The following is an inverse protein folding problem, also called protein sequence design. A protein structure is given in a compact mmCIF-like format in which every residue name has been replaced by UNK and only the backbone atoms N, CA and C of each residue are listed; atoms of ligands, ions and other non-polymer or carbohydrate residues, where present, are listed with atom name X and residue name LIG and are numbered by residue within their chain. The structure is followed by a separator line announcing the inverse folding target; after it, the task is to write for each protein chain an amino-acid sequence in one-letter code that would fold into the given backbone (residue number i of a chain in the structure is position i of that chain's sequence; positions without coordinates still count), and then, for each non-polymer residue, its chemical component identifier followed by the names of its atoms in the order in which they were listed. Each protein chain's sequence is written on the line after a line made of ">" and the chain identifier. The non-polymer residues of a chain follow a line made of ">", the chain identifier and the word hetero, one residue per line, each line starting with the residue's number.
data_IF_558082374804
#
_entry.id   IF_558082374804
#
_cell.length_a   1.000
_cell.length_b   1.000
_cell.length_c   1.000
_cell.angle_alpha   90.00
_cell.angle_beta   90.00
_cell.angle_gamma   90.00
#
_symmetry.space_group_name_H-M   'P 1'
#
loop_
_entity.id
_entity.type
_entity.pdbx_description
1 polymer ?
#
# COMPACT_ATOMS: atom_id res chain seq x y z
N UNK A 1 -9.44 -0.33 -21.53
CA UNK A 1 -8.30 1.44 -21.27
C UNK A 1 -8.58 2.00 -20.31
N UNK A 2 -7.10 2.85 -19.88
CA UNK A 2 -7.11 3.37 -18.21
C UNK A 2 -6.53 4.53 -18.80
N UNK A 3 -6.61 5.50 -17.85
CA UNK A 3 -6.38 6.87 -18.12
C UNK A 3 -5.81 7.55 -16.66
N UNK A 4 -5.51 8.44 -16.70
CA UNK A 4 -4.95 9.75 -16.16
C UNK A 4 -5.39 11.00 -15.70
N UNK A 5 -5.26 12.02 -15.13
CA UNK A 5 -5.58 13.32 -15.25
C UNK A 5 -4.26 13.99 -15.85
N UNK A 6 -4.32 14.92 -16.74
CA UNK A 6 -3.42 15.86 -16.89
C UNK A 6 -3.89 17.20 -16.23
N UNK A 7 -2.98 17.65 -16.00
CA UNK A 7 -2.93 19.63 -15.28
C UNK A 7 -4.28 20.11 -16.17
N UNK A 8 -4.74 20.52 -17.02
CA UNK A 8 -5.71 20.76 -17.71
C UNK A 8 -7.30 20.20 -17.51
N UNK A 9 -7.19 18.83 -16.28
CA UNK A 9 -8.54 18.13 -16.02
C UNK A 9 -9.22 17.10 -16.92
N UNK A 10 -8.25 17.07 -18.05
CA UNK A 10 -8.29 15.95 -19.17
C UNK A 10 -7.98 14.40 -19.04
N UNK A 11 -8.87 13.44 -19.50
CA UNK A 11 -8.51 12.12 -19.43
C UNK A 11 -7.74 11.72 -20.51
N UNK A 12 -6.13 11.68 -19.73
CA UNK A 12 -5.10 11.26 -20.81
C UNK A 12 -4.79 9.51 -21.21
N UNK A 13 -5.01 8.87 -21.40
CA UNK A 13 -4.86 7.43 -21.72
C UNK A 13 -3.35 6.95 -21.51
N UNK A 14 -3.30 6.19 -20.88
CA UNK A 14 -2.11 5.39 -20.32
C UNK A 14 -1.45 4.36 -21.56
N UNK A 15 -0.66 4.63 -21.64
CA UNK A 15 -0.30 3.06 -22.65
C UNK A 15 -0.28 3.43 -24.41
N UNK A 16 -0.80 4.98 -24.42
CA UNK A 16 -1.18 5.18 -25.62
C UNK A 16 -2.23 5.09 -26.37
N UNK A 17 -3.21 4.06 -24.95
CA UNK A 17 -5.03 3.68 -25.03
C UNK A 17 -4.73 2.27 -25.36
N UNK A 18 -3.75 1.69 -25.05
CA UNK A 18 -3.74 -0.30 -24.83
C UNK A 18 -4.84 -0.29 -24.16
N UNK A 19 -5.16 -1.54 -24.19
CA UNK A 19 -5.90 -2.46 -23.69
C UNK A 19 -5.89 -3.22 -22.61
N UNK A 20 -6.16 -3.15 -21.27
CA UNK A 20 -5.34 -3.94 -20.13
C UNK A 20 -6.78 -5.19 -19.93
N UNK A 21 -6.15 -6.23 -20.50
CA UNK A 21 -6.39 -7.82 -20.35
C UNK A 21 -6.42 -8.21 -18.57
N UNK A 22 -7.22 -7.97 -17.73
CA UNK A 22 -7.21 -8.44 -16.25
C UNK A 22 -8.07 -9.25 -15.95
N UNK A 23 -7.60 -10.55 -15.06
CA UNK A 23 -8.83 -11.14 -14.70
C UNK A 23 -9.43 -10.75 -13.30
N UNK A 24 -10.60 -10.46 -13.19
CA UNK A 24 -11.15 -9.64 -12.40
C UNK A 24 -11.48 -10.79 -11.07
N UNK A 25 -10.78 -10.47 -9.77
CA UNK A 25 -11.28 -11.09 -8.41
C UNK A 25 -12.00 -10.60 -7.12
N UNK A 26 -11.74 -9.82 -7.19
CA UNK A 26 -12.29 -8.73 -6.10
C UNK A 26 -12.20 -7.06 -6.82
N UNK A 27 -13.32 -6.50 -5.81
CA UNK A 27 -13.48 -4.89 -5.67
C UNK A 27 -13.72 -4.40 -4.44
N UNK A 28 -12.68 -3.60 -4.02
CA UNK A 28 -11.87 -3.30 -3.01
C UNK A 28 -12.67 -1.84 -2.70
N UNK A 29 -12.64 -1.52 -1.45
CA UNK A 29 -13.10 0.16 -1.05
C UNK A 29 -11.95 0.44 -0.62
N UNK A 30 -11.68 1.91 -0.75
CA UNK A 30 -9.86 2.16 0.17
C UNK A 30 -10.05 3.56 -0.30
N UNK A 31 -9.88 4.79 0.56
CA UNK A 31 -9.59 5.92 0.85
C UNK A 31 -10.37 6.99 -0.43
N UNK A 32 -11.96 6.52 -0.55
CA UNK A 32 -13.37 7.34 -0.68
C UNK A 32 -13.00 6.58 -2.71
N UNK A 33 -12.42 5.68 -2.96
CA UNK A 33 -12.61 4.70 -4.13
C UNK A 33 -12.54 3.17 -4.27
N UNK A 34 -13.46 2.89 -5.25
CA UNK A 34 -13.61 1.50 -5.70
C UNK A 34 -11.78 1.06 -6.56
N UNK A 35 -11.64 0.05 -5.89
CA UNK A 35 -10.34 -0.75 -6.75
C UNK A 35 -10.64 -2.04 -7.32
N UNK A 36 -10.45 -2.44 -8.39
CA UNK A 36 -10.31 -4.05 -9.16
C UNK A 36 -9.03 -4.51 -9.08
N UNK A 37 -8.95 -5.14 -7.69
CA UNK A 37 -8.13 -6.21 -7.59
C UNK A 37 -8.39 -7.65 -8.56
N UNK A 38 -7.08 -7.54 -9.25
CA UNK A 38 -7.12 -8.04 -10.56
C UNK A 38 -5.96 -8.65 -10.89
N UNK A 39 -5.59 -9.86 -11.36
CA UNK A 39 -4.88 -10.84 -12.08
C UNK A 39 -4.26 -10.37 -13.82
N UNK A 40 -3.06 -9.84 -13.17
CA UNK A 40 -2.52 -9.37 -14.32
C UNK A 40 -1.40 -10.73 -15.30
N UNK A 41 -1.91 -11.45 -15.92
CA UNK A 41 -1.09 -12.58 -16.50
C UNK A 41 -0.12 -12.31 -16.94
N UNK A 42 0.47 -11.50 -18.14
CA UNK A 42 1.47 -10.43 -18.78
C UNK A 42 2.78 -10.17 -17.69
N UNK A 43 2.04 -10.06 -16.18
CA UNK A 43 3.13 -9.44 -15.23
C UNK A 43 3.09 -10.28 -14.02
N UNK A 44 2.65 -11.43 -14.55
CA UNK A 44 2.27 -12.76 -13.16
C UNK A 44 1.66 -12.20 -12.03
N UNK A 45 1.18 -10.82 -11.51
CA UNK A 45 1.22 -10.53 -10.57
C UNK A 45 -0.50 -10.01 -10.14
N UNK A 46 -0.61 -9.63 -9.26
CA UNK A 46 -2.07 -8.98 -8.60
C UNK A 46 -1.93 -7.53 -8.62
N UNK A 47 -2.98 -7.00 -9.42
CA UNK A 47 -2.75 -5.07 -9.70
C UNK A 47 -4.48 -4.67 -8.94
N UNK A 48 -4.10 -3.51 -8.58
CA UNK A 48 -5.14 -2.86 -8.25
C UNK A 48 -5.40 -1.40 -9.31
N UNK A 49 -6.53 -1.31 -9.73
CA UNK A 49 -6.87 -0.39 -10.97
C UNK A 49 -8.20 0.19 -10.25
N UNK A 50 -8.13 1.83 -10.45
CA UNK A 50 -9.20 2.15 -9.54
C UNK A 50 -10.80 2.21 -10.67
N UNK A 51 -11.67 2.00 -10.49
CA UNK A 51 -12.49 1.64 -11.18
C UNK A 51 -13.42 3.24 -11.86
N UNK A 52 -13.17 4.17 -11.58
CA UNK A 52 -13.33 5.79 -12.17
C UNK A 52 -11.90 6.14 -12.57
N UNK A 53 -11.50 5.61 -12.99
CA UNK A 53 -10.37 5.57 -14.06
C UNK A 53 -9.99 4.59 -15.25
N UNK A 54 -11.39 3.02 -15.53
CA UNK A 54 -11.25 2.64 -16.70
C UNK A 54 -12.38 3.14 -17.44
N UNK A 55 -11.94 3.21 -18.69
CA UNK A 55 -12.83 3.45 -19.66
C UNK A 55 -12.74 2.23 -21.08
N UNK A 56 -14.09 2.07 -21.79
CA UNK A 56 -14.15 1.18 -22.91
C UNK A 56 -14.02 -0.14 -22.26
N UNK A 57 -15.20 -0.79 -21.23
CA UNK A 57 -14.70 -1.79 -20.40
C UNK A 57 -15.28 -2.99 -21.23
N UNK A 58 -15.07 -4.32 -21.47
CA UNK A 58 -15.40 -5.58 -21.91
C UNK A 58 -15.53 -6.49 -21.49
N UNK A 59 -16.32 -7.31 -21.35
CA UNK A 59 -15.75 -8.57 -20.76
C UNK A 59 -15.56 -9.62 -22.00
N UNK A 60 -14.13 -10.59 -21.80
CA UNK A 60 -13.91 -11.47 -22.72
C UNK A 60 -14.58 -12.91 -22.03
N UNK A 61 -14.90 -13.85 -23.65
CA UNK A 61 -15.15 -15.01 -23.29
C UNK A 61 -13.79 -16.00 -22.47
N UNK A 62 -12.80 -15.68 -22.24
CA UNK A 62 -11.68 -16.42 -21.78
C UNK A 62 -12.28 -16.56 -19.96
N UNK A 63 -11.90 -17.60 -19.50
CA UNK A 63 -11.94 -17.43 -18.01
C UNK A 63 -11.03 -17.08 -17.53
N UNK A 64 -11.13 -16.05 -16.16
CA UNK A 64 -10.07 -15.65 -15.44
C UNK A 64 -8.91 -16.39 -15.19
N UNK A 65 -7.86 -16.09 -15.32
CA UNK A 65 -6.56 -16.43 -14.60
C UNK A 65 -6.54 -15.97 -13.39
N UNK A 66 -5.20 -16.36 -12.76
CA UNK A 66 -4.79 -16.41 -11.18
C UNK A 66 -5.14 -16.74 -9.99
N UNK A 67 -6.04 -18.18 -9.83
CA UNK A 67 -6.60 -18.51 -8.97
C UNK A 67 -5.96 -18.79 -7.66
N UNK A 68 -5.12 -19.77 -8.07
CA UNK A 68 -3.85 -20.10 -7.25
C UNK A 68 -3.38 -18.88 -6.34
N UNK A 69 -3.15 -17.75 -7.08
CA UNK A 69 -2.37 -16.18 -6.07
C UNK A 69 -3.34 -16.11 -5.26
N UNK A 70 -4.54 -16.04 -5.68
CA UNK A 70 -5.91 -15.49 -5.03
C UNK A 70 -6.13 -16.52 -3.72
N UNK A 71 -6.15 -17.86 -3.76
CA UNK A 71 -6.53 -18.88 -3.27
C UNK A 71 -5.40 -19.03 -1.68
N UNK A 72 -3.99 -18.39 -1.81
CA UNK A 72 -3.28 -17.74 -0.16
C UNK A 72 -3.20 -17.08 0.03
N UNK A 73 -3.89 -16.12 -0.88
CA UNK A 73 -4.42 -14.38 -0.28
C UNK A 73 -5.34 -14.57 0.79
N UNK A 74 -4.77 -14.84 2.24
CA UNK A 74 -6.62 -14.17 2.95
C UNK A 74 -6.43 -12.45 2.27
N UNK A 75 -7.58 -12.34 1.84
CA UNK A 75 -8.13 -11.20 1.25
C UNK A 75 -7.95 -9.98 2.24
N UNK A 76 -8.80 -9.87 3.28
CA UNK A 76 -8.91 -9.54 4.39
C UNK A 76 -7.78 -8.76 5.31
N UNK A 77 -6.80 -9.84 5.48
CA UNK A 77 -5.70 -9.53 5.81
C UNK A 77 -4.66 -8.92 4.44
N UNK A 78 -5.09 -8.90 3.49
CA UNK A 78 -4.21 -9.08 2.23
C UNK A 78 -4.56 -7.06 2.35
N UNK A 79 -5.69 -6.65 2.45
CA UNK A 79 -6.26 -5.43 2.35
C UNK A 79 -5.59 -4.65 3.45
N UNK A 80 -5.69 -4.80 4.76
CA UNK A 80 -4.86 -3.95 5.92
C UNK A 80 -3.67 -4.29 6.01
N UNK A 81 -2.77 -4.87 4.86
CA UNK A 81 -1.53 -4.63 4.89
C UNK A 81 -0.91 -3.60 3.98
N UNK A 82 -1.61 -3.41 3.00
CA UNK A 82 -1.95 -2.13 1.61
C UNK A 82 -2.22 -1.32 1.92
N UNK A 83 -1.22 -0.15 1.66
CA UNK A 83 -1.50 1.47 2.36
C UNK A 83 -1.66 1.90 1.32
N UNK A 84 -3.43 2.39 1.01
CA UNK A 84 -3.64 3.25 -0.29
C UNK A 84 -3.65 2.27 -1.39
N UNK A 85 -3.71 0.90 -1.81
CA UNK A 85 -3.36 0.09 -2.28
C UNK A 85 -2.23 0.50 -3.34
N UNK A 86 -1.01 0.55 -2.98
CA UNK A 86 -0.02 1.03 -3.58
C UNK A 86 0.95 -0.66 -3.26
N UNK A 87 1.80 -0.93 -4.26
CA UNK A 87 2.67 -1.99 -4.18
C UNK A 87 3.70 -1.93 -3.66
N UNK A 88 4.26 -2.40 -2.98
CA UNK A 88 5.58 -2.40 -2.45
C UNK A 88 5.65 -3.68 -2.08
N UNK A 89 6.93 -4.18 -1.56
CA UNK A 89 7.36 -5.71 -1.34
C UNK A 89 7.19 -5.82 0.18
N UNK A 90 6.66 -6.82 0.62
CA UNK A 90 6.09 -7.63 1.80
C UNK A 90 7.39 -7.29 2.45
N UNK A 91 7.46 -6.85 3.63
CA UNK A 91 8.15 -7.37 4.72
C UNK A 91 7.73 -7.04 6.10
N UNK A 92 8.51 -7.72 6.98
CA UNK A 92 8.40 -7.10 8.63
C UNK A 92 9.05 -6.27 8.99
N UNK A 93 7.83 -5.40 9.02
CA UNK A 93 8.22 -3.94 9.95
C UNK A 93 8.30 -4.04 11.13
N UNK A 94 9.49 -3.44 12.08
CA UNK A 94 9.96 -3.17 13.29
C UNK A 94 9.44 -1.53 13.45
N UNK A 95 8.42 -1.33 14.31
CA UNK A 95 8.34 -0.11 14.75
C UNK A 95 8.41 0.35 16.24
N UNK A 96 9.11 1.48 16.67
CA UNK A 96 9.22 1.57 17.93
C UNK A 96 7.98 2.69 18.62
N UNK A 97 7.04 2.61 19.76
CA UNK A 97 6.41 3.38 19.57
C UNK A 97 6.26 3.64 21.48
N UNK A 98 5.08 5.02 21.64
CA UNK A 98 5.13 5.43 22.61
C UNK A 98 3.80 4.73 23.12
N UNK A 99 3.61 4.47 24.31
CA UNK A 99 2.03 3.59 24.71
C UNK A 99 1.21 4.26 24.70
N UNK A 100 1.07 5.51 24.44
CA UNK A 100 -0.31 6.11 24.17
C UNK A 100 -0.75 6.07 22.51
N UNK A 101 0.05 4.96 21.50
CA UNK A 101 0.04 4.71 20.10
C UNK A 101 -0.44 3.14 20.29
N UNK A 102 -0.62 2.80 21.15
CA UNK A 102 -1.34 1.38 21.28
C UNK A 102 -2.26 1.42 20.81
N UNK A 103 -3.36 2.35 21.20
CA UNK A 103 -4.74 1.70 20.01
C UNK A 103 -4.62 2.06 18.71
N UNK A 104 -3.68 3.13 18.09
CA UNK A 104 -3.86 3.05 16.77
C UNK A 104 -3.01 1.95 16.34
N UNK A 105 -1.73 1.23 16.90
CA UNK A 105 -1.44 0.10 16.28
C UNK A 105 -2.36 -1.00 16.35
N UNK A 106 -3.18 -1.33 17.18
CA UNK A 106 -4.12 -2.36 17.10
C UNK A 106 -5.56 -1.92 16.38
N UNK A 107 -5.97 -0.79 16.24
CA UNK A 107 -6.81 -0.39 14.97
C UNK A 107 -6.33 -0.29 13.61
N UNK A 108 -5.27 -0.34 13.63
CA UNK A 108 -4.57 -0.55 12.11
C UNK A 108 -4.35 -1.72 11.76
N UNK A 109 -3.86 -2.37 13.06
CA UNK A 109 -3.21 -4.14 12.38
C UNK A 109 -4.51 -4.91 13.13
N UNK A 110 -5.16 -5.06 14.07
CA UNK A 110 -5.90 -6.08 14.72
C UNK A 110 -5.26 -6.31 15.69
N UNK A 111 -5.64 -6.88 16.87
CA UNK A 111 -5.61 -7.17 18.28
C UNK A 111 -4.61 -8.45 18.02
N UNK A 112 -4.12 -9.19 17.51
CA UNK A 112 -3.21 -10.24 17.71
C UNK A 112 -2.03 -9.37 17.03
N UNK A 113 -1.35 -7.88 16.33
CA UNK A 113 -0.33 -7.95 16.71
C UNK A 113 0.47 -8.11 17.54
N UNK A 114 1.97 -8.41 17.04
CA UNK A 114 2.83 -8.60 18.24
C UNK A 114 3.59 -7.28 18.59
N UNK A 115 3.33 -7.22 19.96
CA UNK A 115 3.68 -6.03 20.69
C UNK A 115 4.44 -6.76 22.27
N UNK A 116 5.68 -6.06 21.99
CA UNK A 116 6.24 -6.20 22.85
C UNK A 116 6.96 -4.68 23.94
N UNK A 117 6.41 -5.18 24.60
CA UNK A 117 7.77 -3.36 25.91
C UNK A 117 8.78 -3.61 25.50
N UNK A 118 9.26 -2.45 25.48
CA UNK A 118 10.38 -2.23 25.69
C UNK A 118 11.28 -1.33 27.01
N UNK A 119 10.37 -0.41 27.50
CA UNK A 119 10.58 0.27 28.90
C UNK A 119 9.36 0.80 28.93
N UNK A 120 9.31 1.96 30.13
CA UNK A 120 7.86 2.08 30.60
C UNK A 120 7.05 3.10 30.21
N UNK A 121 7.54 3.69 29.32
CA UNK A 121 6.66 4.53 28.07
C UNK A 121 7.00 3.62 26.45
N UNK A 122 7.50 3.20 26.43
CA UNK A 122 7.49 2.54 25.05
C UNK A 122 7.68 1.00 24.64
N UNK A 123 6.64 0.74 23.58
CA UNK A 123 6.38 -0.72 23.07
C UNK A 123 7.38 -0.65 21.41
N UNK A 124 7.65 -2.03 21.69
CA UNK A 124 8.22 -2.38 19.72
C UNK A 124 6.65 -2.95 19.46
N UNK A 125 6.05 -2.74 18.40
CA UNK A 125 5.19 -3.43 17.42
C UNK A 125 6.58 -3.82 16.02
N UNK A 126 5.84 -5.56 15.36
CA UNK A 126 6.40 -6.51 14.47
C UNK A 126 4.97 -6.40 13.61
N UNK A 127 4.73 -5.49 12.64
CA UNK A 127 4.11 -5.52 11.22
C UNK A 127 4.49 -6.26 9.90
N UNK A 128 3.48 -7.05 9.84
CA UNK A 128 4.04 -7.53 7.80
C UNK A 128 3.08 -6.62 7.12
N UNK A 129 3.77 -5.84 6.08
CA UNK A 129 3.29 -4.72 5.25
C UNK A 129 3.80 -4.53 4.00
N UNK A 130 3.50 -4.41 2.99
CA UNK A 130 3.95 -3.32 2.14
C UNK A 130 4.75 -2.61 2.52
N UNK A 131 5.71 -2.45 2.33
CA UNK A 131 6.77 -1.22 3.22
C UNK A 131 6.73 -0.27 1.64
N UNK A 132 5.30 0.59 1.72
CA UNK A 132 5.61 1.51 0.64
C UNK A 132 6.18 2.87 0.50
N UNK A 133 6.16 3.79 0.03
CA UNK A 133 6.45 5.38 0.48
C UNK A 133 5.04 5.88 1.54
N UNK A 134 3.67 5.35 1.09
CA UNK A 134 2.44 5.68 1.57
C UNK A 134 2.56 5.57 3.40
N UNK A 135 3.17 3.96 3.60
CA UNK A 135 3.48 3.04 4.70
C UNK A 135 3.80 4.27 5.55
N UNK A 136 5.49 4.69 5.03
CA UNK A 136 6.61 5.19 5.64
C UNK A 136 5.83 6.49 6.10
N UNK A 137 5.11 7.15 4.93
CA UNK A 137 4.54 8.50 5.33
C UNK A 137 3.20 8.23 6.67
N UNK A 138 2.75 7.28 6.57
CA UNK A 138 1.73 7.18 7.90
C UNK A 138 2.06 6.71 8.93
N UNK A 139 3.40 6.27 8.88
CA UNK A 139 4.50 5.79 10.36
C UNK A 139 4.69 7.45 10.94
N UNK A 140 5.64 8.07 9.77
CA UNK A 140 6.01 9.78 9.87
C UNK A 140 4.80 10.88 10.39
N UNK A 141 3.44 10.55 10.15
CA UNK A 141 2.18 11.34 10.52
C UNK A 141 2.07 11.05 11.67
N UNK A 142 2.36 9.74 12.61
CA UNK A 142 2.05 9.59 14.10
C UNK A 142 3.27 10.28 14.89
N UNK A 143 4.00 11.27 14.22
CA UNK A 143 5.16 12.14 15.16
C UNK A 143 6.08 11.60 15.97
N UNK A 144 6.52 12.61 16.86
CA UNK A 144 7.54 11.71 17.48
C UNK A 144 7.41 10.45 17.71
N UNK A 145 6.11 10.19 18.28
CA UNK A 145 5.83 8.91 19.14
C UNK A 145 5.63 7.19 18.43
N UNK A 146 6.57 7.56 16.97
CA UNK A 146 6.53 6.52 16.47
C UNK A 146 7.44 6.19 15.65
N UNK A 147 8.92 5.65 15.26
CA UNK A 147 9.60 5.28 14.36
C UNK A 147 10.04 3.90 14.23
N UNK A 148 10.74 3.88 12.56
CA UNK A 148 11.02 2.40 11.72
C UNK A 148 12.36 2.57 12.42
N UNK A 149 12.37 1.61 13.36
CA UNK A 149 13.76 0.80 13.75
C UNK A 149 14.35 -0.44 12.84
N UNK A 150 13.88 -1.27 11.98
CA UNK A 150 13.84 -2.27 11.08
C UNK A 150 13.07 -2.52 10.18
N UNK A 151 13.38 -3.59 9.04
CA UNK A 151 14.55 -3.95 8.85
C UNK A 151 15.88 -2.40 8.53
N UNK A 152 16.56 -2.85 8.67
CA UNK A 152 17.90 -1.70 7.83
C UNK A 152 17.85 -1.07 6.57
N UNK A 153 17.15 -2.01 5.42
CA UNK A 153 16.98 -1.86 4.38
C UNK A 153 15.69 -0.52 4.57
N UNK A 154 14.52 -0.88 5.00
CA UNK A 154 13.75 0.53 5.15
C UNK A 154 14.66 1.56 5.89
N UNK A 155 14.98 1.24 7.07
CA UNK A 155 15.33 2.42 7.93
C UNK A 155 16.32 3.45 6.99
N UNK A 156 16.79 3.00 6.11
CA UNK A 156 17.94 3.29 5.14
C UNK A 156 17.10 4.78 4.01
N UNK A 157 15.99 3.73 3.81
CA UNK A 157 15.20 4.03 2.73
C UNK A 157 14.54 5.44 2.95
N UNK A 158 14.03 5.37 4.47
CA UNK A 158 13.28 6.20 5.24
C UNK A 158 14.44 7.51 5.65
N UNK A 159 15.60 6.85 5.66
CA UNK A 159 16.67 8.38 6.21
C UNK A 159 16.85 8.99 5.19
N UNK A 160 17.05 8.27 3.97
CA UNK A 160 16.93 9.56 2.56
C UNK A 160 15.74 9.82 2.10
N UNK A 161 14.26 9.28 2.10
CA UNK A 161 13.43 10.03 2.04
C UNK A 161 12.92 11.39 2.94
N UNK A 162 13.73 11.54 4.39
CA UNK A 162 13.88 12.34 5.45
C UNK A 162 14.87 13.39 4.61
N UNK A 163 16.21 13.48 3.63
CA UNK A 163 17.48 14.40 3.78
C UNK A 163 15.67 14.70 2.46
N UNK A 164 15.56 14.08 1.54
CA UNK A 164 14.94 14.57 0.18
C UNK A 164 14.15 15.57 0.54
N UNK A 165 13.05 15.42 1.62
CA UNK A 165 11.85 15.94 2.48
C UNK A 165 12.56 17.55 2.99
N UNK A 166 13.70 17.32 3.21
CA UNK A 166 14.55 18.85 3.67
C UNK A 166 15.35 19.44 2.60
N UNK A 167 15.73 18.89 1.66
CA UNK A 167 16.51 19.60 0.57
C UNK A 167 15.16 20.18 0.14
N UNK A 168 13.91 19.71 -0.51
CA UNK A 168 12.71 20.14 -0.99
C UNK A 168 12.25 21.01 -0.49
N UNK A 169 12.20 21.53 0.65
CA UNK A 169 11.64 22.98 1.94
C UNK A 169 12.75 23.38 2.31
N UNK A 170 13.69 23.26 2.19
CA UNK A 170 14.83 24.32 2.34
C UNK A 170 14.54 25.90 1.77
N UNK A 171 14.39 26.66 2.31
CA UNK A 171 14.85 27.98 1.86
C UNK A 171 15.60 28.46 0.66
N UNK A 172 15.82 28.74 -0.64
CA UNK A 172 17.09 29.18 -0.71
C UNK A 172 17.18 30.34 -0.34
#
# INVERSE_FOLDING_TARGET
>A
QYFQWNVQKEPELRRNGERYVISPWRLSWDDENYYLVGYDAKADRIKHYRVDKMLKIKVESTRREGRKKFKEVDMAAYAKKMFNMFDGEEQTVEILCENSLAGVMIDRFGKEVRMSRVDDEHFKVAVKVAASKHFVHWVMALGSGAKIIGPENLVHEVNEEIKRLADQYREK
#
